data_IF_802402187242
#
_entry.id   IF_802402187242
#
_cell.length_a   1.000
_cell.length_b   1.000
_cell.length_c   1.000
_cell.angle_alpha   90.00
_cell.angle_beta   90.00
_cell.angle_gamma   90.00
#
_symmetry.space_group_name_H-M   'P 1'
#
loop_
_entity.id
_entity.type
_entity.pdbx_description
1 polymer ?
#
# COMPACT_ATOMS: atom_id res chain seq x y z
N UNK A 1 48.71 23.01 44.47
CA UNK A 1 47.83 23.93 43.88
C UNK A 1 47.31 23.22 42.53
N UNK A 2 45.62 23.63 42.54
CA UNK A 2 44.91 22.87 41.91
C UNK A 2 44.13 23.75 40.82
N UNK A 3 44.71 23.83 39.46
CA UNK A 3 43.90 25.23 38.84
C UNK A 3 42.81 24.40 37.99
N UNK A 4 41.53 24.84 38.83
CA UNK A 4 40.47 24.13 38.18
C UNK A 4 40.22 25.30 36.37
N UNK A 5 39.87 24.50 35.67
CA UNK A 5 40.14 25.19 34.15
C UNK A 5 38.12 25.59 33.71
N UNK A 6 37.73 26.42 33.38
CA UNK A 6 36.75 26.87 33.10
C UNK A 6 36.20 26.73 31.98
N UNK A 7 35.23 25.71 31.73
CA UNK A 7 34.64 26.06 30.24
C UNK A 7 33.89 26.76 30.04
N UNK A 8 33.89 27.39 28.93
CA UNK A 8 33.08 27.92 28.63
C UNK A 8 31.84 27.36 27.84
N UNK A 9 30.44 27.45 27.82
CA UNK A 9 29.65 27.12 26.76
C UNK A 9 29.36 28.06 26.21
N UNK A 10 29.56 28.53 24.66
CA UNK A 10 29.55 29.08 23.81
C UNK A 10 28.11 28.75 23.16
N UNK A 11 27.07 29.28 23.45
CA UNK A 11 25.83 28.96 23.28
C UNK A 11 26.19 30.03 21.28
N UNK A 12 26.75 29.39 20.18
CA UNK A 12 25.52 30.01 19.30
C UNK A 12 24.71 29.80 19.17
N UNK A 13 23.84 31.02 18.97
CA UNK A 13 22.43 31.33 18.17
C UNK A 13 22.73 30.94 16.73
N UNK A 14 22.30 29.96 16.14
CA UNK A 14 22.28 29.50 14.31
C UNK A 14 21.26 28.44 14.83
N UNK A 15 19.79 28.21 15.26
CA UNK A 15 18.75 27.33 14.83
C UNK A 15 18.86 27.17 13.35
N UNK A 16 19.38 27.88 12.44
CA UNK A 16 19.77 27.59 10.99
C UNK A 16 21.42 27.14 10.44
N UNK A 17 22.26 26.57 11.59
CA UNK A 17 23.40 25.99 11.70
C UNK A 17 23.45 24.56 11.83
N UNK A 18 22.74 24.10 12.45
CA UNK A 18 22.77 22.73 12.81
C UNK A 18 22.73 21.59 11.64
N UNK A 19 22.12 21.67 10.48
CA UNK A 19 21.90 21.08 9.58
C UNK A 19 23.83 21.19 8.47
N UNK A 20 24.47 21.30 8.49
CA UNK A 20 26.16 22.16 8.09
C UNK A 20 26.87 20.85 8.68
N UNK A 21 26.77 20.05 9.88
CA UNK A 21 27.67 19.03 10.74
C UNK A 21 27.89 18.23 9.52
N UNK A 22 29.42 18.06 9.16
CA UNK A 22 29.32 16.75 8.38
C UNK A 22 29.79 15.86 9.26
N UNK A 23 28.77 14.76 8.90
CA UNK A 23 29.45 13.30 9.85
C UNK A 23 30.55 12.62 9.10
N UNK A 24 31.02 12.14 10.70
CA UNK A 24 32.19 11.22 10.18
C UNK A 24 31.83 10.12 9.72
N UNK A 25 32.35 9.39 8.93
CA UNK A 25 32.13 8.18 7.87
C UNK A 25 31.44 7.32 9.19
N UNK A 26 32.01 6.89 10.48
CA UNK A 26 31.26 6.20 11.53
C UNK A 26 29.97 6.66 11.59
N UNK A 27 29.57 7.56 12.05
CA UNK A 27 28.63 8.74 12.58
C UNK A 27 27.32 8.66 11.01
N UNK A 28 27.74 8.78 9.89
CA UNK A 28 27.00 8.27 8.72
C UNK A 28 26.54 6.97 8.39
N UNK A 29 27.35 5.68 8.79
CA UNK A 29 27.04 4.37 8.72
C UNK A 29 25.69 3.87 9.49
N UNK A 30 26.14 4.68 11.25
CA UNK A 30 25.20 4.10 11.79
C UNK A 30 23.86 5.11 11.56
N UNK A 31 24.20 6.16 11.17
CA UNK A 31 22.56 6.69 10.87
C UNK A 31 21.97 5.92 9.61
N UNK A 32 23.07 5.61 8.29
CA UNK A 32 22.39 4.43 7.53
C UNK A 32 21.38 4.06 7.87
N UNK A 33 22.28 3.11 9.11
CA UNK A 33 21.74 1.55 9.56
C UNK A 33 20.39 2.09 9.88
N UNK A 34 20.77 2.86 11.00
CA UNK A 34 19.20 3.26 11.74
C UNK A 34 18.30 3.82 10.58
N UNK A 35 18.47 4.52 9.52
CA UNK A 35 17.28 4.94 8.28
C UNK A 35 16.66 3.83 8.29
N UNK A 36 17.74 2.77 7.78
CA UNK A 36 17.02 1.60 7.15
C UNK A 36 15.99 0.47 7.93
N UNK A 37 16.61 0.60 8.96
CA UNK A 37 16.01 -0.33 10.45
C UNK A 37 14.90 0.49 10.84
N UNK A 38 14.46 1.83 10.36
CA UNK A 38 12.99 2.42 11.00
C UNK A 38 12.26 2.27 9.59
N UNK A 39 12.77 2.28 8.13
CA UNK A 39 12.05 2.78 7.32
C UNK A 39 11.59 1.23 6.69
N UNK A 40 12.42 0.06 7.42
CA UNK A 40 11.68 -1.23 7.27
C UNK A 40 10.94 -1.68 8.20
N UNK A 41 10.73 -0.79 9.45
CA UNK A 41 9.74 -0.99 10.25
C UNK A 41 8.34 -0.19 10.07
N UNK A 42 8.66 0.96 9.45
CA UNK A 42 7.44 1.71 8.90
C UNK A 42 6.93 1.05 7.85
N UNK A 43 7.74 0.41 6.82
CA UNK A 43 7.13 -0.34 5.50
C UNK A 43 6.24 -1.77 5.99
N UNK A 44 6.79 -2.10 6.88
CA UNK A 44 5.92 -3.43 7.45
C UNK A 44 4.72 -3.12 8.56
N UNK A 45 4.88 -1.84 8.88
CA UNK A 45 3.37 -1.23 9.32
C UNK A 45 2.77 -0.85 8.45
N UNK A 46 2.88 -0.22 7.21
CA UNK A 46 1.96 0.45 6.23
C UNK A 46 1.91 -1.40 5.67
N UNK A 47 2.01 -1.51 5.25
CA UNK A 47 1.36 -3.40 4.70
C UNK A 47 1.01 -3.64 5.43
N UNK A 48 0.57 -4.00 7.24
CA UNK A 48 0.03 -3.94 8.01
C UNK A 48 -1.57 -3.48 8.05
N UNK A 49 -1.52 -2.13 8.13
CA UNK A 49 -2.47 -1.20 8.05
C UNK A 49 -3.13 -1.31 6.55
N UNK A 50 -2.30 -1.60 5.33
CA UNK A 50 -3.33 -2.18 4.30
C UNK A 50 -4.08 -3.16 4.04
N UNK A 51 -3.60 -4.07 5.11
CA UNK A 51 -4.39 -5.50 4.75
C UNK A 51 -5.56 -5.37 5.69
N UNK A 52 -5.68 -4.64 6.57
CA UNK A 52 -7.08 -4.61 7.06
C UNK A 52 -8.32 -3.87 6.33
N UNK A 53 -8.28 -2.72 5.48
CA UNK A 53 -9.20 -2.16 4.84
C UNK A 53 -9.37 -3.40 3.06
N UNK A 54 -8.17 -4.10 3.03
CA UNK A 54 -8.59 -5.33 2.18
C UNK A 54 -9.26 -6.26 2.36
N UNK A 55 -9.19 -6.52 3.77
CA UNK A 55 -9.53 -8.42 4.29
C UNK A 55 -11.01 -7.50 4.71
N UNK A 56 -11.75 -6.85 5.34
CA UNK A 56 -12.86 -5.86 4.91
C UNK A 56 -13.53 -5.94 3.73
N UNK A 57 -12.74 -5.43 2.75
CA UNK A 57 -13.68 -5.71 1.96
C UNK A 57 -13.86 -6.16 0.79
N UNK A 58 -13.23 -7.19 1.11
CA UNK A 58 -13.03 -8.61 0.65
C UNK A 58 -14.06 -9.50 0.96
N UNK A 59 -14.50 -9.45 2.57
CA UNK A 59 -14.89 -10.14 3.56
C UNK A 59 -16.96 -9.67 2.79
N UNK A 60 -16.68 -8.16 2.91
CA UNK A 60 -18.06 -7.47 2.45
C UNK A 60 -18.44 -8.06 0.83
N UNK A 61 -17.98 -8.42 -0.22
CA UNK A 61 -17.87 -8.88 -1.26
C UNK A 61 -18.40 -10.82 -1.52
N UNK A 62 -17.71 -10.91 -0.31
CA UNK A 62 -18.31 -12.98 -0.02
C UNK A 62 -19.36 -12.19 0.63
N UNK A 63 -19.70 -11.33 1.88
CA UNK A 63 -20.98 -11.45 2.18
C UNK A 63 -21.81 -11.37 1.18
N UNK A 64 -21.87 -10.25 -0.06
CA UNK A 64 -23.41 -9.79 -1.14
C UNK A 64 -23.06 -10.90 -2.03
N UNK A 65 -22.17 -12.13 -2.44
CA UNK A 65 -22.10 -13.26 -3.01
C UNK A 65 -23.49 -14.18 -2.67
N UNK A 66 -23.43 -13.93 -1.12
CA UNK A 66 -24.16 -15.05 -0.58
C UNK A 66 -25.76 -14.18 0.05
N UNK A 67 -25.53 -12.77 0.15
CA UNK A 67 -26.89 -11.94 0.33
C UNK A 67 -28.13 -11.90 -1.05
N UNK A 68 -29.43 -12.68 -0.72
CA UNK A 68 -30.46 -12.57 -1.51
C UNK A 68 -31.47 -11.09 -1.03
N UNK A 69 -32.05 -10.21 -1.66
CA UNK A 69 -31.53 -9.85 -2.73
C UNK A 69 -30.01 -9.27 -3.46
N UNK A 70 -29.88 -9.11 -4.10
CA UNK A 70 -28.43 -8.97 -4.40
C UNK A 70 -28.69 -7.39 -4.41
N UNK A 71 -28.59 -6.71 -3.15
CA UNK A 71 -29.00 -4.83 -2.89
C UNK A 71 -26.98 -4.58 -2.54
N UNK A 72 -26.71 -3.31 -3.18
CA UNK A 72 -25.75 -2.75 -2.37
C UNK A 72 -25.39 -2.92 -1.14
N UNK A 73 -24.42 -3.64 -0.28
CA UNK A 73 -24.39 -3.14 0.92
C UNK A 73 -24.54 -2.13 2.04
N UNK A 74 -23.71 -0.94 0.67
CA UNK A 74 -24.28 0.78 1.25
C UNK A 74 -25.59 0.82 1.38
N UNK A 75 -26.53 0.44 1.03
CA UNK A 75 -27.85 0.38 1.52
C UNK A 75 -28.33 0.62 2.64
N UNK A 76 -27.13 -0.57 3.26
CA UNK A 76 -27.56 -0.29 4.90
C UNK A 76 -27.12 0.73 6.03
N UNK A 77 -26.34 1.71 5.11
CA UNK A 77 -25.69 2.97 5.46
C UNK A 77 -27.03 3.98 5.09
N UNK A 78 -26.94 3.89 3.96
CA UNK A 78 -27.94 4.65 2.83
C UNK A 78 -29.05 4.09 2.48
N UNK A 79 -30.21 4.31 3.41
CA UNK A 79 -31.48 3.55 2.59
C UNK A 79 -31.88 4.09 1.66
N UNK A 80 -32.02 3.79 0.72
CA UNK A 80 -32.77 4.23 -1.23
C UNK A 80 -34.46 4.13 -1.12
N UNK A 81 -35.45 4.91 -1.28
CA UNK A 81 -36.40 5.04 -1.41
C UNK A 81 -36.95 4.07 -2.63
N UNK A 82 -36.20 3.49 -3.58
CA UNK A 82 -36.79 2.20 -4.65
C UNK A 82 -35.51 1.75 -4.36
N UNK A 83 -35.83 0.40 -4.70
CA UNK A 83 -35.33 -0.70 -4.82
C UNK A 83 -34.58 -1.17 -6.15
N UNK A 84 -33.66 -0.42 -6.76
CA UNK A 84 -32.80 -0.64 -7.69
C UNK A 84 -32.10 -1.87 -7.92
N UNK A 85 -32.35 -2.96 -8.93
CA UNK A 85 -31.89 -4.20 -8.85
C UNK A 85 -30.10 -3.70 -9.52
N UNK A 86 -29.07 -4.46 -9.04
CA UNK A 86 -27.85 -4.06 -9.10
C UNK A 86 -27.33 -4.36 -10.66
N UNK A 87 -26.44 -4.07 -10.74
CA UNK A 87 -26.09 -4.61 -11.95
C UNK A 87 -25.91 -6.13 -12.89
N UNK A 88 -26.20 -6.33 -13.92
CA UNK A 88 -26.44 -7.90 -14.37
C UNK A 88 -25.89 -8.59 -14.12
N UNK A 89 -25.97 -9.85 -13.80
CA UNK A 89 -24.62 -10.93 -13.60
C UNK A 89 -23.71 -10.47 -12.17
N UNK A 90 -23.98 -9.56 -11.21
CA UNK A 90 -23.40 -8.72 -10.15
C UNK A 90 -22.72 -9.85 -9.28
N UNK A 91 -22.85 -11.22 -9.47
CA UNK A 91 -22.21 -11.96 -8.38
C UNK A 91 -20.72 -12.71 -9.35
N UNK A 92 -20.76 -12.47 -10.91
CA UNK A 92 -19.24 -12.52 -11.77
C UNK A 92 -18.69 -11.65 -11.10
N UNK A 93 -19.13 -10.01 -11.45
CA UNK A 93 -18.11 -9.28 -10.68
C UNK A 93 -17.68 -8.71 -9.26
N UNK A 94 -18.26 -9.93 -8.24
CA UNK A 94 -18.19 -9.42 -7.00
C UNK A 94 -17.04 -10.86 -6.91
N UNK A 95 -17.38 -11.66 -7.39
CA UNK A 95 -16.49 -13.27 -7.39
C UNK A 95 -14.62 -12.68 -8.37
N UNK A 96 -14.89 -11.21 -9.71
CA UNK A 96 -13.89 -10.89 -9.91
C UNK A 96 -13.22 -9.97 -9.16
N UNK A 97 -14.31 -9.35 -8.52
CA UNK A 97 -13.21 -8.35 -7.40
C UNK A 97 -12.57 -9.27 -5.48
N UNK A 98 -13.31 -10.33 -5.48
CA UNK A 98 -12.74 -11.16 -4.50
C UNK A 98 -11.24 -11.37 -5.18
N UNK A 99 -11.53 -11.97 -6.34
CA UNK A 99 -10.13 -12.72 -6.81
C UNK A 99 -8.99 -11.41 -7.29
N UNK A 100 -9.31 -10.49 -7.59
CA UNK A 100 -8.61 -9.49 -7.42
C UNK A 100 -8.18 -8.76 -6.04
N UNK A 101 -9.33 -8.60 -5.03
CA UNK A 101 -8.60 -8.40 -3.78
C UNK A 101 -7.15 -9.67 -3.09
N UNK A 102 -7.22 -10.52 -3.33
CA UNK A 102 -6.86 -11.48 -2.92
C UNK A 102 -5.24 -11.72 -3.61
N UNK A 103 -4.99 -11.32 -4.75
CA UNK A 103 -4.25 -11.49 -5.16
C UNK A 103 -3.48 -9.83 -4.96
N UNK A 104 -4.27 -8.63 -4.53
CA UNK A 104 -3.81 -7.48 -3.64
C UNK A 104 -3.40 -7.44 -2.34
N UNK A 105 -3.70 -8.56 -1.45
CA UNK A 105 -3.38 -9.36 -0.58
C UNK A 105 -2.20 -9.88 -0.79
N UNK A 106 -1.93 -10.76 -1.28
CA UNK A 106 -0.42 -11.65 -1.55
C UNK A 106 -0.07 -10.52 -1.89
N UNK A 107 0.18 -9.37 -2.63
CA UNK A 107 0.92 -8.16 -3.12
C UNK A 107 1.70 -7.59 -1.50
N UNK A 108 1.10 -7.58 -0.47
CA UNK A 108 1.58 -7.18 0.90
C UNK A 108 1.89 -8.16 1.66
N UNK A 109 2.20 -9.43 1.45
CA UNK A 109 3.03 -10.18 2.23
C UNK A 109 4.28 -10.14 2.34
N UNK A 110 5.21 -10.59 3.00
CA UNK A 110 6.78 -10.44 2.36
C UNK A 110 6.73 -11.69 1.57
N UNK A 111 8.17 -12.16 0.68
CA UNK A 111 7.99 -12.73 -0.40
C UNK A 111 8.94 -13.79 0.42
N UNK A 112 9.09 -13.82 1.84
CA UNK A 112 9.48 -15.18 3.04
C UNK A 112 7.90 -15.82 3.53
N UNK A 113 6.92 -15.43 3.22
CA UNK A 113 5.94 -15.83 3.60
C UNK A 113 5.57 -17.08 3.13
N UNK A 114 4.98 -17.99 4.06
CA UNK A 114 4.54 -19.12 3.64
C UNK A 114 3.53 -19.68 2.58
N UNK A 115 2.50 -18.84 2.76
CA UNK A 115 1.24 -18.45 1.65
C UNK A 115 1.39 -18.26 0.16
N UNK A 116 2.94 -17.32 0.20
CA UNK A 116 3.22 -16.71 -0.99
C UNK A 116 4.61 -17.21 -1.71
N UNK A 117 4.96 -18.57 -1.10
CA UNK A 117 6.17 -19.58 -1.64
C UNK A 117 5.15 -20.92 -2.27
N UNK A 118 3.95 -21.30 -1.29
CA UNK A 118 3.30 -22.11 -1.81
C UNK A 118 2.23 -21.68 -3.16
N UNK A 119 1.69 -20.48 -3.38
CA UNK A 119 0.96 -20.39 -4.13
C UNK A 119 1.74 -19.79 -5.54
N UNK A 120 3.20 -19.18 -5.44
CA UNK A 120 4.12 -18.79 -6.46
C UNK A 120 4.65 -20.39 -6.45
N UNK A 121 4.53 -21.36 -6.17
CA UNK A 121 5.00 -22.90 -6.84
C UNK A 121 4.02 -23.34 -7.80
N UNK A 122 2.91 -22.66 -7.78
CA UNK A 122 1.66 -23.04 -9.29
C UNK A 122 2.47 -23.12 -10.61
N UNK A 123 2.45 -24.16 -11.00
CA UNK A 123 2.85 -23.77 -12.78
C UNK A 123 1.85 -22.39 -13.80
N UNK A 124 2.26 -22.26 -14.90
CA UNK A 124 1.11 -21.62 -15.43
C UNK A 124 0.15 -22.06 -15.65
N UNK A 125 -0.88 -21.37 -16.01
CA UNK A 125 -1.23 -20.17 -16.54
C UNK A 125 -1.92 -18.91 -14.87
N UNK A 126 -1.64 -20.05 -13.47
CA UNK A 126 -2.23 -19.25 -12.26
C UNK A 126 -0.51 -18.59 -11.40
N UNK A 127 0.36 -17.91 -12.11
CA UNK A 127 1.05 -17.82 -11.22
C UNK A 127 0.69 -15.97 -11.02
N UNK A 128 0.56 -16.31 -9.38
CA UNK A 128 0.06 -15.65 -8.46
C UNK A 128 1.42 -14.95 -7.74
N UNK A 129 1.22 -13.72 -7.10
CA UNK A 129 0.43 -12.66 -7.41
C UNK A 129 0.55 -12.17 -8.98
N UNK A 130 -0.38 -11.94 -9.89
CA UNK A 130 -0.41 -11.02 -11.07
C UNK A 130 0.16 -9.82 -10.84
N UNK A 131 1.35 -9.30 -11.70
CA UNK A 131 1.58 -8.21 -11.40
C UNK A 131 0.66 -7.12 -11.79
N UNK A 132 1.08 -5.98 -11.42
CA UNK A 132 0.11 -4.54 -11.37
C UNK A 132 0.02 -3.86 -12.70
N UNK A 133 1.23 -3.94 -13.83
CA UNK A 133 1.45 -4.01 -14.92
C UNK A 133 0.08 -4.80 -16.25
N UNK A 134 -0.16 -5.89 -15.56
CA UNK A 134 -1.22 -7.14 -16.15
C UNK A 134 -2.63 -6.13 -16.67
N UNK A 135 -2.60 -6.50 -17.54
CA UNK A 135 -3.93 -5.87 -18.13
C UNK A 135 -5.22 -6.26 -17.67
N UNK A 136 -5.12 -7.28 -16.59
CA UNK A 136 -6.17 -7.74 -15.95
C UNK A 136 -6.37 -7.14 -14.85
N UNK A 137 -5.37 -7.35 -14.23
CA UNK A 137 -5.55 -6.51 -12.64
C UNK A 137 -5.62 -4.71 -13.15
N UNK A 138 -5.18 -4.09 -14.38
CA UNK A 138 -5.31 -2.71 -14.73
C UNK A 138 -7.12 -2.69 -14.78
N UNK A 139 -7.55 -3.31 -16.13
CA UNK A 139 -8.54 -3.11 -16.27
C UNK A 139 -10.13 -3.77 -15.90
N UNK A 140 -10.16 -4.95 -15.00
CA UNK A 140 -10.83 -5.46 -14.54
C UNK A 140 -11.30 -4.77 -13.46
N UNK A 141 -10.95 -3.58 -12.38
CA UNK A 141 -11.16 -3.00 -11.70
C UNK A 141 -12.48 -1.86 -12.09
N UNK A 142 -12.24 -1.06 -13.05
CA UNK A 142 -13.06 -0.66 -13.86
C UNK A 142 -14.20 -1.13 -14.59
N UNK A 143 -14.27 -1.63 -14.98
CA UNK A 143 -15.23 -2.95 -15.80
C UNK A 143 -16.93 -2.57 -14.87
N UNK A 144 -16.95 -3.43 -13.78
CA UNK A 144 -18.27 -3.22 -13.11
C UNK A 144 -18.31 -1.66 -13.01
N UNK A 145 -17.67 -0.29 -12.37
CA UNK A 145 -17.77 0.82 -12.23
C UNK A 145 -18.85 1.69 -13.67
N UNK A 146 -17.97 1.16 -14.65
CA UNK A 146 -17.97 1.71 -15.84
C UNK A 146 -19.61 1.22 -16.70
N UNK A 147 -19.55 0.20 -16.17
CA UNK A 147 -21.06 -0.72 -16.74
C UNK A 147 -22.26 -0.36 -15.38
N UNK A 148 -21.62 0.01 -14.13
CA UNK A 148 -23.24 0.52 -13.72
C UNK A 148 -23.52 1.95 -14.09
N UNK A 149 -22.25 2.72 -14.41
CA UNK A 149 -22.71 4.38 -14.57
C UNK A 149 -23.21 4.14 -15.72
N UNK A 150 -22.90 3.43 -16.99
CA UNK A 150 -23.80 2.89 -18.18
C UNK A 150 -24.81 2.84 -17.90
N UNK A 151 -25.34 1.71 -17.04
CA UNK A 151 -26.55 1.64 -16.78
C UNK A 151 -27.43 2.30 -16.15
N UNK A 152 -26.88 3.75 -15.54
CA UNK A 152 -27.74 5.24 -15.05
C UNK A 152 -27.91 3.85 -13.54
N UNK A 153 -27.36 3.47 -12.78
CA UNK A 153 -27.28 2.54 -11.47
C UNK A 153 -27.17 3.58 -10.66
N UNK A 154 -27.92 3.18 -9.31
CA UNK A 154 -27.57 4.40 -8.38
C UNK A 154 -26.34 4.50 -8.04
N UNK A 155 -25.96 5.92 -7.50
CA UNK A 155 -24.61 6.49 -7.01
C UNK A 155 -23.80 4.94 -6.19
N UNK A 156 -24.85 4.62 -5.18
CA UNK A 156 -24.62 3.82 -4.17
C UNK A 156 -23.91 2.53 -5.01
N UNK A 157 -24.71 2.18 -5.79
CA UNK A 157 -24.27 0.94 -6.73
C UNK A 157 -22.27 1.31 -7.46
N UNK A 158 -22.70 2.52 -7.86
CA UNK A 158 -21.42 2.74 -8.49
C UNK A 158 -20.37 2.89 -7.25
N UNK A 159 -20.63 3.74 -6.04
CA UNK A 159 -19.57 3.63 -5.15
C UNK A 159 -19.15 2.42 -4.60
N UNK A 160 -20.01 1.06 -4.69
CA UNK A 160 -19.68 0.21 -4.09
C UNK A 160 -18.86 -0.67 -5.55
N UNK A 161 -18.88 -0.55 -7.12
CA UNK A 161 -18.19 -1.15 -7.53
C UNK A 161 -17.06 -0.56 -7.47
N UNK A 162 -16.69 0.91 -7.43
CA UNK A 162 -15.35 1.65 -7.24
C UNK A 162 -14.83 1.38 -6.38
N UNK A 163 -14.83 0.26 -5.30
CA UNK A 163 -14.32 -0.41 -4.43
C UNK A 163 -13.18 -1.15 -4.38
N UNK A 164 -12.84 -1.81 -5.38
CA UNK A 164 -11.90 -2.62 -5.88
C UNK A 164 -10.41 -1.65 -6.72
N UNK A 165 -11.23 -0.55 -7.18
CA UNK A 165 -10.28 0.42 -8.18
C UNK A 165 -9.43 1.22 -7.16
N UNK A 166 -10.40 1.89 -6.10
CA UNK A 166 -10.13 2.39 -4.55
C UNK A 166 -8.54 1.56 -4.21
N UNK A 167 -9.11 0.38 -3.77
CA UNK A 167 -8.08 -0.58 -3.26
C UNK A 167 -6.63 -1.02 -3.94
N UNK A 168 -7.33 -1.12 -5.04
CA UNK A 168 -6.15 -1.25 -6.04
C UNK A 168 -5.06 -0.11 -6.46
N UNK A 169 -5.45 1.33 -6.35
CA UNK A 169 -4.94 2.26 -6.21
C UNK A 169 -4.08 2.75 -5.03
N UNK A 170 -4.78 2.68 -3.82
CA UNK A 170 -4.26 2.56 -2.57
C UNK A 170 -2.38 1.22 -2.23
N UNK A 171 -3.03 -0.06 -2.82
CA UNK A 171 -2.53 -0.51 -2.70
C UNK A 171 -0.81 -0.31 -3.38
N UNK A 172 -1.00 0.03 -4.74
CA UNK A 172 -0.07 0.40 -5.93
C UNK A 172 0.77 1.73 -5.17
N UNK A 173 0.03 2.96 -4.48
CA UNK A 173 0.60 4.22 -3.91
C UNK A 173 1.69 3.54 -3.12
N UNK A 174 1.14 2.78 -1.61
CA UNK A 174 1.87 2.52 -1.17
C UNK A 174 3.02 1.34 -1.69
N UNK A 175 3.13 0.38 -2.86
CA UNK A 175 4.35 -0.01 -2.97
C UNK A 175 4.99 1.01 -3.05
N UNK A 176 4.57 1.92 -4.18
CA UNK A 176 5.32 3.04 -4.97
C UNK A 176 6.38 3.96 -4.11
N UNK A 177 5.58 4.83 -3.10
CA UNK A 177 6.41 5.08 -1.69
C UNK A 177 7.41 3.71 -1.18
N UNK A 178 7.45 2.69 -0.71
CA UNK A 178 8.25 2.01 -0.22
C UNK A 178 9.38 1.80 -1.02
N UNK A 179 8.74 1.14 -2.24
CA UNK A 179 10.21 1.27 -3.56
C UNK A 179 10.71 3.03 -3.44
N UNK A 180 9.96 4.12 -3.53
CA UNK A 180 11.11 5.37 -3.56
C UNK A 180 11.67 5.59 -1.88
N UNK A 181 10.89 5.09 -1.07
CA UNK A 181 12.06 4.99 0.27
C UNK A 181 13.41 4.45 0.25
N UNK A 182 12.91 3.01 -0.27
CA UNK A 182 14.22 2.26 -0.44
C UNK A 182 15.46 2.49 -1.82
N UNK A 183 14.96 3.63 -2.56
CA UNK A 183 15.85 4.28 -3.31
C UNK A 183 16.85 5.10 -3.17
N UNK A 184 15.67 6.18 -1.92
CA UNK A 184 16.70 7.02 -1.72
C UNK A 184 17.72 6.56 -0.45
N UNK A 185 17.39 5.89 0.29
CA UNK A 185 18.30 5.52 1.38
C UNK A 185 19.69 5.07 0.26
N UNK A 186 19.49 3.64 -0.70
CA UNK A 186 20.65 3.68 -1.89
C UNK A 186 21.26 4.56 -2.30
N UNK A 187 20.52 5.94 -2.13
CA UNK A 187 21.18 6.89 -3.55
C UNK A 187 22.23 7.74 -2.34
N UNK A 188 21.39 7.73 -0.72
CA UNK A 188 22.55 8.23 0.40
C UNK A 188 23.52 6.92 0.61
N UNK A 189 23.06 5.75 0.69
CA UNK A 189 24.71 4.67 0.10
C UNK A 189 25.87 4.79 -0.86
N UNK A 190 25.17 5.40 -2.13
CA UNK A 190 26.22 5.79 -2.97
C UNK A 190 27.13 7.04 -2.96
N UNK A 191 26.19 8.41 -2.51
CA UNK A 191 26.95 9.30 -2.00
C UNK A 191 28.13 9.42 -1.18
N UNK A 192 27.79 8.10 -0.15
CA UNK A 192 29.17 7.92 0.60
C UNK A 192 30.35 7.63 -0.13
N UNK A 193 30.49 7.03 -0.95
CA UNK A 193 31.71 6.40 -1.58
C UNK A 193 32.39 7.27 -2.81
N UNK A 194 31.64 8.95 -2.81
CA UNK A 194 32.47 10.14 -3.19
C UNK A 194 33.31 11.04 -2.32
N UNK A 195 33.41 10.89 -1.16
CA UNK A 195 34.24 11.68 -0.42
C UNK A 195 35.66 11.01 -0.82
N UNK A 196 36.75 10.37 -1.60
CA UNK A 196 37.85 10.61 -1.27
C UNK A 196 38.69 11.38 -0.97
N UNK A 197 38.93 11.14 0.83
CA UNK A 197 40.31 12.30 1.71
C UNK A 197 40.29 13.44 1.28
N UNK A 198 40.30 14.33 2.15
CA UNK A 198 40.36 15.36 2.29
C UNK A 198 41.31 15.79 3.45
#
# INVERSE_FOLDING_TARGET
MSLRQRIPFRFAENEEAEDDRVLDEQEQEELIDRLRSQDATANQLYLQLLRVPLALSCALHIIFLFKDPKESPLYALFPAQTPIPSIPRSPLFALLNVLLQLNLVLHTFPPQHPLFLYISRLEPPFSLPLPFSHPVALVTPAVAPTLSLLLRRSWLDFAWWCMALVMTMLVYTVQVWIRSSDEQIRELEGMRYRAPGA
#
